data_IF_231690437315
#
_entry.id   IF_231690437315
#
_cell.length_a   1.000
_cell.length_b   1.000
_cell.length_c   1.000
_cell.angle_alpha   90.00
_cell.angle_beta   90.00
_cell.angle_gamma   90.00
#
_symmetry.space_group_name_H-M   'P 1'
#
loop_
_entity.id
_entity.type
_entity.pdbx_description
1 polymer ?
#
# COMPACT_ATOMS: atom_id res chain seq x y z
N UNK A 1 -30.83 100.57 0.09
CA UNK A 1 -31.41 99.39 0.72
C UNK A 1 -30.65 98.57 -0.40
N UNK A 2 -29.44 97.84 -0.90
CA UNK A 2 -29.19 97.00 -1.60
C UNK A 2 -29.77 95.48 -1.48
N UNK A 3 -30.65 94.47 -1.97
CA UNK A 3 -31.06 93.25 -1.74
C UNK A 3 -30.45 92.60 -2.44
N UNK A 4 -29.88 91.48 -1.48
CA UNK A 4 -29.21 90.35 -2.25
C UNK A 4 -30.05 89.26 -2.28
N UNK A 5 -30.49 88.49 -3.20
CA UNK A 5 -30.97 87.12 -3.40
C UNK A 5 -30.22 85.75 -3.96
N UNK A 6 -31.31 84.96 -4.49
CA UNK A 6 -29.92 83.74 -5.03
C UNK A 6 -29.06 82.47 -4.15
N UNK A 7 -29.36 82.75 -2.86
CA UNK A 7 -28.40 81.72 -2.22
C UNK A 7 -28.82 80.54 -2.26
N UNK A 8 -27.60 79.54 -2.04
CA UNK A 8 -28.29 78.02 -2.71
C UNK A 8 -28.88 77.40 -1.20
N UNK A 9 -29.71 76.62 -1.66
CA UNK A 9 -30.13 75.71 -0.50
C UNK A 9 -29.74 74.25 -0.79
N UNK A 10 -30.01 73.51 0.65
CA UNK A 10 -30.24 71.93 -0.24
C UNK A 10 -30.14 71.12 1.26
N UNK A 11 -30.43 69.59 1.38
CA UNK A 11 -30.71 68.76 2.41
C UNK A 11 -30.05 67.88 2.42
N UNK A 12 -29.12 67.20 0.98
CA UNK A 12 -28.41 65.97 0.58
C UNK A 12 -27.34 66.49 0.58
N UNK A 13 -26.24 65.30 0.59
CA UNK A 13 -25.07 66.07 0.38
C UNK A 13 -24.63 66.01 -1.37
N UNK A 14 -23.93 67.13 -1.47
CA UNK A 14 -23.80 67.51 -2.89
C UNK A 14 -23.14 69.16 -2.91
N UNK A 15 -23.01 69.25 -4.17
CA UNK A 15 -22.67 71.00 -4.13
C UNK A 15 -23.69 71.53 -4.68
N UNK A 16 -24.23 72.25 -4.01
CA UNK A 16 -25.31 73.61 -4.31
C UNK A 16 -24.04 74.83 -4.99
N UNK A 17 -24.73 75.47 -5.85
CA UNK A 17 -24.33 76.79 -6.51
C UNK A 17 -24.91 77.78 -5.99
N UNK A 18 -24.66 79.02 -5.51
CA UNK A 18 -25.63 80.31 -5.64
C UNK A 18 -25.57 80.78 -7.25
N UNK A 19 -26.83 81.63 -7.09
CA UNK A 19 -27.27 82.04 -8.24
C UNK A 19 -27.74 83.53 -7.48
N UNK A 20 -26.43 84.35 -7.47
CA UNK A 20 -26.40 85.70 -6.97
C UNK A 20 -27.26 86.73 -7.77
N UNK A 21 -28.01 87.21 -7.30
CA UNK A 21 -29.00 88.60 -7.82
C UNK A 21 -28.95 89.74 -7.01
N UNK A 22 -28.94 91.06 -7.13
CA UNK A 22 -28.99 92.01 -6.40
C UNK A 22 -29.97 93.37 -7.01
N UNK A 23 -31.26 93.56 -6.12
CA UNK A 23 -31.87 94.68 -6.48
C UNK A 23 -31.95 96.11 -5.67
N UNK A 24 -31.37 97.05 -6.46
CA UNK A 24 -31.74 98.59 -5.70
C UNK A 24 -32.09 99.52 -6.40
N UNK A 25 -32.66 100.54 -6.61
CA UNK A 25 -32.16 102.38 -6.96
C UNK A 25 -31.41 102.88 -7.43
N UNK A 26 -30.41 102.48 -6.53
CA UNK A 26 -29.05 102.98 -6.07
C UNK A 26 -27.91 101.73 -7.15
N UNK A 27 -28.30 100.75 -7.57
CA UNK A 27 -27.59 100.33 -8.44
C UNK A 27 -27.12 100.82 -9.62
N UNK A 28 -27.67 101.78 -10.02
CA UNK A 28 -27.52 102.42 -11.20
C UNK A 28 -25.96 103.75 -11.09
N UNK A 29 -25.48 104.00 -10.10
CA UNK A 29 -24.42 104.65 -9.25
C UNK A 29 -22.81 103.43 -10.10
N UNK A 30 -23.40 102.18 -9.76
CA UNK A 30 -21.74 101.21 -9.95
C UNK A 30 -22.04 99.70 -11.49
N UNK A 31 -20.81 99.34 -11.26
CA UNK A 31 -20.88 98.78 -12.31
C UNK A 31 -20.87 97.50 -11.12
N UNK A 32 -21.79 96.08 -11.34
CA UNK A 32 -21.82 95.27 -10.29
C UNK A 32 -20.63 93.71 -11.44
N UNK A 33 -20.50 93.51 -10.07
CA UNK A 33 -19.84 91.97 -10.84
C UNK A 33 -20.37 91.14 -9.75
N UNK A 34 -20.81 89.74 -10.22
CA UNK A 34 -21.31 88.51 -9.00
C UNK A 34 -20.33 87.68 -9.52
N UNK A 35 -19.70 87.53 -7.87
CA UNK A 35 -19.01 86.10 -8.17
C UNK A 35 -19.69 85.25 -7.27
N UNK A 36 -20.71 83.90 -8.14
CA UNK A 36 -21.10 83.17 -7.03
C UNK A 36 -20.30 81.89 -6.77
N UNK A 37 -20.24 81.48 -5.02
CA UNK A 37 -20.03 80.89 -4.00
C UNK A 37 -21.03 79.04 -3.90
N UNK A 38 -20.76 78.88 -3.60
CA UNK A 38 -21.57 77.12 -3.47
C UNK A 38 -21.46 77.02 -1.62
N UNK A 39 -22.58 76.45 -1.41
CA UNK A 39 -22.61 75.41 -0.40
C UNK A 39 -22.25 74.11 -0.96
N UNK A 40 -21.86 73.64 0.31
CA UNK A 40 -21.35 72.28 0.23
C UNK A 40 -21.97 71.29 1.48
N UNK A 41 -22.48 70.21 1.11
CA UNK A 41 -22.53 69.25 1.94
C UNK A 41 -22.07 68.25 1.46
N UNK A 42 -21.40 67.91 3.13
CA UNK A 42 -20.16 66.64 2.67
C UNK A 42 -21.24 65.14 3.21
N UNK A 43 -20.85 64.00 2.50
CA UNK A 43 -21.56 63.30 3.23
C UNK A 43 -21.06 62.81 4.76
N UNK A 44 -21.77 62.17 5.47
CA UNK A 44 -21.61 61.90 6.89
C UNK A 44 -21.64 60.31 6.77
N UNK A 45 -20.26 60.21 7.48
CA UNK A 45 -19.52 58.75 7.67
C UNK A 45 -19.98 58.18 8.57
N UNK A 46 -20.27 56.47 8.27
CA UNK A 46 -20.95 56.03 9.11
C UNK A 46 -20.29 54.48 9.39
N UNK A 47 -20.31 54.21 10.41
CA UNK A 47 -19.80 52.89 10.83
C UNK A 47 -20.55 51.57 10.77
N UNK A 48 -20.24 50.32 10.89
CA UNK A 48 -20.53 49.04 10.58
C UNK A 48 -20.16 48.54 12.09
N UNK A 49 -20.35 47.37 12.33
CA UNK A 49 -20.64 46.58 13.57
C UNK A 49 -19.60 45.20 12.47
N UNK A 50 -19.61 44.58 14.22
CA UNK A 50 -18.58 43.30 13.61
C UNK A 50 -19.04 42.39 11.91
N UNK A 51 -18.51 42.41 11.54
CA UNK A 51 -18.35 41.83 10.49
C UNK A 51 -17.37 40.49 10.06
N UNK A 52 -18.09 39.39 10.12
CA UNK A 52 -17.33 37.89 10.58
C UNK A 52 -16.92 37.25 9.00
N UNK A 53 -16.04 36.73 8.90
CA UNK A 53 -15.91 35.87 7.27
C UNK A 53 -15.88 34.27 7.54
N UNK A 54 -16.11 33.15 6.70
CA UNK A 54 -15.88 32.11 7.26
C UNK A 54 -14.69 31.20 7.65
N UNK A 55 -13.90 30.58 7.60
CA UNK A 55 -12.91 29.91 6.91
C UNK A 55 -13.32 29.18 6.19
N UNK A 56 -12.23 28.77 5.10
CA UNK A 56 -12.57 27.58 4.00
C UNK A 56 -11.64 26.78 3.42
N UNK A 57 -11.63 25.86 3.06
CA UNK A 57 -10.78 25.15 2.41
C UNK A 57 -10.16 25.53 0.80
N UNK A 58 -8.87 25.49 0.79
CA UNK A 58 -8.26 25.77 -0.56
C UNK A 58 -8.80 25.53 -1.38
N UNK A 59 -9.07 26.89 -2.28
CA UNK A 59 -9.79 26.02 -3.77
C UNK A 59 -9.36 27.39 -4.81
N UNK A 60 -8.01 27.71 -4.41
CA UNK A 60 -7.08 28.62 -5.89
C UNK A 60 -7.66 29.69 -5.97
N UNK A 61 -8.45 30.35 -4.98
CA UNK A 61 -8.81 31.70 -5.08
C UNK A 61 -8.98 32.59 -3.44
N UNK A 62 -8.72 33.98 -3.97
CA UNK A 62 -8.74 34.88 -2.42
C UNK A 62 -10.66 34.93 -2.28
N UNK A 63 -11.46 34.47 -2.74
CA UNK A 63 -12.86 34.80 -2.21
C UNK A 63 -13.09 34.50 -1.10
N UNK A 64 -13.43 35.48 -0.47
CA UNK A 64 -14.66 34.87 1.08
C UNK A 64 -15.56 35.06 0.93
N UNK A 65 -16.14 34.24 2.02
CA UNK A 65 -17.81 34.35 2.28
C UNK A 65 -18.08 34.79 3.90
N UNK A 66 -18.80 36.31 3.27
CA UNK A 66 -19.18 36.56 4.34
C UNK A 66 -20.25 35.92 5.51
N UNK A 67 -19.66 35.86 6.86
CA UNK A 67 -21.24 34.88 7.54
C UNK A 67 -21.86 35.64 8.40
N UNK A 68 -21.47 36.59 8.66
CA UNK A 68 -22.38 37.84 9.32
C UNK A 68 -21.94 39.31 9.36
N UNK A 69 -22.72 39.78 8.57
CA UNK A 69 -22.69 41.25 8.58
C UNK A 69 -23.20 42.04 9.44
N UNK A 70 -22.08 43.14 9.53
CA UNK A 70 -22.16 44.05 11.19
C UNK A 70 -23.56 45.03 10.58
N UNK A 71 -24.11 45.24 11.43
CA UNK A 71 -24.96 46.51 11.55
C UNK A 71 -24.78 47.87 11.34
N UNK A 72 -25.07 48.67 10.91
CA UNK A 72 -24.58 50.37 10.34
C UNK A 72 -25.34 51.02 11.51
N UNK A 73 -24.38 51.90 12.01
CA UNK A 73 -24.62 52.62 12.83
C UNK A 73 -24.39 54.51 12.13
N UNK A 74 -24.83 55.51 13.22
CA UNK A 74 -24.55 56.56 12.58
C UNK A 74 -25.55 57.78 11.41
N UNK A 75 -26.46 56.64 11.25
CA UNK A 75 -27.65 57.44 10.42
C UNK A 75 -28.44 58.68 11.23
N UNK A 76 -28.70 59.88 10.49
CA UNK A 76 -29.58 60.57 10.79
C UNK A 76 -30.44 60.51 11.09
N UNK A 77 -31.25 61.21 12.66
CA UNK A 77 -32.48 61.29 13.07
C UNK A 77 -33.21 59.42 12.96
N UNK A 78 -34.66 59.35 11.97
CA UNK A 78 -34.73 58.11 12.17
C UNK A 78 -34.88 57.46 10.93
N UNK A 79 -33.59 57.72 9.63
CA UNK A 79 -33.44 57.78 8.15
C UNK A 79 -33.10 56.15 8.69
N UNK A 80 -33.56 55.03 7.36
CA UNK A 80 -32.75 54.15 6.64
C UNK A 80 -31.74 53.94 5.79
N UNK A 81 -30.96 53.27 5.91
CA UNK A 81 -30.10 53.00 4.61
C UNK A 81 -29.58 51.45 4.93
N UNK A 82 -29.58 50.60 3.86
CA UNK A 82 -29.18 49.54 3.68
C UNK A 82 -27.94 48.93 3.16
N UNK A 83 -27.14 47.96 4.02
CA UNK A 83 -25.67 47.36 3.52
C UNK A 83 -25.85 46.48 3.17
N UNK A 84 -24.89 45.99 1.87
CA UNK A 84 -24.46 44.85 1.33
C UNK A 84 -23.12 44.71 1.11
N UNK A 85 -23.11 44.04 1.26
CA UNK A 85 -21.55 43.34 0.86
C UNK A 85 -21.47 43.24 -0.25
N UNK A 86 -20.10 44.29 -1.12
CA UNK A 86 -19.53 44.16 -2.58
C UNK A 86 -18.87 43.29 -2.86
N UNK A 87 -17.77 42.65 -1.90
CA UNK A 87 -16.84 42.14 -2.34
C UNK A 87 -16.49 41.74 -0.87
N UNK A 88 -16.49 40.34 -0.79
CA UNK A 88 -15.03 40.42 0.91
C UNK A 88 -13.89 39.03 -0.03
N UNK A 89 -12.58 39.39 0.32
CA UNK A 89 -11.38 38.68 -0.44
C UNK A 89 -10.15 38.67 1.09
N UNK A 90 -9.76 37.42 0.81
CA UNK A 90 -8.00 37.11 1.29
C UNK A 90 -7.53 38.03 1.09
N UNK A 91 -5.99 38.19 1.50
CA UNK A 91 -5.06 38.78 0.56
C UNK A 91 -3.95 37.96 0.05
N UNK A 92 -4.47 36.65 0.17
CA UNK A 92 -3.51 35.33 -0.55
C UNK A 92 -5.35 34.58 -0.94
N UNK A 93 -4.20 33.76 -1.75
CA UNK A 93 -5.29 32.64 -2.48
C UNK A 93 -4.89 31.66 -0.89
N UNK A 94 -3.25 31.59 -0.92
CA UNK A 94 -2.82 30.19 0.32
C UNK A 94 -3.31 30.11 1.22
N UNK A 95 -2.85 28.91 1.38
CA UNK A 95 -3.41 28.03 2.77
C UNK A 95 -2.71 29.10 4.20
N UNK A 96 -2.97 29.01 5.03
CA UNK A 96 -2.76 30.32 6.38
C UNK A 96 -3.77 30.21 7.43
N UNK A 97 -3.17 30.56 8.48
CA UNK A 97 -4.09 31.08 9.69
C UNK A 97 -4.03 32.57 9.97
N UNK A 98 -5.44 33.17 10.16
CA UNK A 98 -5.49 34.56 10.63
C UNK A 98 -5.19 35.43 9.64
N UNK A 99 -5.39 35.05 8.01
CA UNK A 99 -5.42 35.49 7.06
C UNK A 99 -6.08 37.01 6.89
N UNK A 100 -6.03 37.71 6.86
CA UNK A 100 -6.60 39.45 6.70
C UNK A 100 -7.58 38.92 5.60
N UNK A 101 -8.92 39.85 5.23
CA UNK A 101 -9.88 39.95 4.69
C UNK A 101 -10.30 40.85 5.02
N UNK A 102 -10.12 42.02 3.37
CA UNK A 102 -10.91 43.01 2.92
C UNK A 102 -12.43 43.26 2.87
N UNK A 103 -13.00 43.16 3.50
CA UNK A 103 -14.75 43.36 3.45
C UNK A 103 -15.07 44.89 2.38
N UNK A 104 -15.55 45.26 1.53
CA UNK A 104 -16.39 46.41 0.82
C UNK A 104 -17.73 46.40 0.90
N UNK A 105 -17.92 47.38 1.06
CA UNK A 105 -19.92 47.48 1.18
C UNK A 105 -20.39 48.45 0.45
N UNK A 106 -21.22 48.17 0.23
CA UNK A 106 -22.09 49.16 -1.25
C UNK A 106 -23.64 49.47 0.10
N UNK A 107 -23.79 50.91 0.32
CA UNK A 107 -25.13 51.49 0.53
C UNK A 107 -25.84 51.67 -0.66
N UNK A 108 -27.25 51.42 0.28
CA UNK A 108 -28.63 51.73 -0.46
C UNK A 108 -29.65 52.44 -0.56
N UNK A 109 -29.84 53.07 -0.94
CA UNK A 109 -31.76 54.08 -0.12
C UNK A 109 -32.40 53.09 0.89
N UNK A 110 -33.11 53.78 1.55
CA UNK A 110 -33.76 53.26 2.28
C UNK A 110 -35.28 53.04 1.89
N UNK A 111 -36.04 51.85 2.51
CA UNK A 111 -37.29 52.12 1.56
C UNK A 111 -38.07 52.86 2.80
N UNK A 112 -39.30 53.06 2.18
CA UNK A 112 -40.53 53.66 2.77
C UNK A 112 -40.77 54.96 3.70
N UNK A 113 -41.04 55.86 4.64
CA UNK A 113 -41.63 56.68 5.42
C UNK A 113 -40.38 56.89 6.11
N UNK A 114 -39.45 56.40 6.04
CA UNK A 114 -38.09 56.74 6.40
C UNK A 114 -36.48 56.15 5.63
N UNK A 115 -37.01 56.28 4.47
CA UNK A 115 -36.07 56.07 3.72
C UNK A 115 -35.06 57.45 3.38
N UNK A 116 -33.60 56.94 3.54
CA UNK A 116 -32.73 58.33 3.40
C UNK A 116 -31.96 57.56 2.07
N UNK A 117 -31.33 58.92 1.80
CA UNK A 117 -30.51 58.74 0.38
C UNK A 117 -29.11 58.11 0.76
N UNK A 118 -28.41 57.04 0.16
CA UNK A 118 -27.64 56.19 0.07
C UNK A 118 -26.23 57.34 -0.09
N UNK A 119 -26.53 58.49 -0.81
CA UNK A 119 -25.43 59.56 -1.40
C UNK A 119 -25.25 60.56 -0.30
N UNK A 120 -25.96 60.49 0.69
CA UNK A 120 -25.60 61.48 1.87
C UNK A 120 -24.98 60.47 2.84
N UNK A 121 -24.53 59.32 2.38
CA UNK A 121 -23.49 58.77 3.67
C UNK A 121 -22.53 58.20 2.52
N UNK A 122 -21.37 57.50 3.61
CA UNK A 122 -20.08 56.94 3.52
C UNK A 122 -20.15 56.04 4.21
N UNK A 123 -19.39 55.05 3.91
CA UNK A 123 -19.18 53.79 4.77
C UNK A 123 -17.73 53.20 4.30
N UNK A 124 -16.91 52.78 5.26
CA UNK A 124 -15.46 52.74 4.90
C UNK A 124 -15.36 51.05 4.76
N UNK A 125 -14.49 50.55 4.25
CA UNK A 125 -14.09 48.99 3.83
C UNK A 125 -13.53 48.37 5.65
N UNK A 126 -13.84 47.46 6.03
CA UNK A 126 -13.53 46.95 7.00
C UNK A 126 -12.52 45.55 7.09
N UNK A 127 -11.07 45.31 7.73
CA UNK A 127 -11.08 44.34 7.48
C UNK A 127 -11.12 43.57 8.66
N UNK A 128 -11.25 41.90 8.57
CA UNK A 128 -11.53 41.05 9.40
C UNK A 128 -10.26 39.61 9.54
N UNK A 129 -9.90 38.69 10.09
CA UNK A 129 -9.11 37.25 9.71
C UNK A 129 -10.03 36.26 9.60
N UNK A 130 -9.90 35.01 8.43
CA UNK A 130 -10.45 34.42 8.64
C UNK A 130 -9.06 33.12 8.19
N UNK A 131 -9.34 31.65 8.29
CA UNK A 131 -8.34 30.65 8.07
C UNK A 131 -8.39 29.99 6.63
N UNK A 132 -7.72 29.99 5.83
CA UNK A 132 -7.50 28.73 4.43
C UNK A 132 -7.17 27.60 4.96
N UNK A 133 -7.74 26.17 5.36
CA UNK A 133 -6.86 25.11 5.57
C UNK A 133 -6.46 24.20 4.04
N UNK A 134 -5.42 23.87 4.44
CA UNK A 134 -5.02 22.59 2.98
C UNK A 134 -6.39 21.77 2.55
N UNK A 135 -6.60 21.84 1.29
CA UNK A 135 -7.12 20.82 0.47
C UNK A 135 -6.50 19.23 0.19
N UNK A 136 -7.15 18.22 1.01
CA UNK A 136 -6.95 16.63 0.82
C UNK A 136 -6.80 16.43 -0.41
N UNK A 137 -5.77 15.87 -0.81
CA UNK A 137 -5.11 15.15 -2.14
C UNK A 137 -5.02 13.21 -1.78
N UNK A 138 -5.37 12.53 -2.56
CA UNK A 138 -5.02 11.25 -2.54
C UNK A 138 -4.33 10.64 -4.25
N UNK A 139 -4.08 9.54 -3.42
CA UNK A 139 -3.37 8.87 -4.98
C UNK A 139 -3.82 7.89 -5.72
N UNK A 140 -4.46 7.64 -6.55
CA UNK A 140 -4.84 6.71 -7.50
C UNK A 140 -3.94 5.85 -8.68
N UNK A 141 -4.21 4.46 -8.98
CA UNK A 141 -3.39 3.93 -9.26
C UNK A 141 -2.02 3.69 -9.03
N UNK A 142 -1.40 3.81 -7.55
CA UNK A 142 -0.51 2.94 -7.19
C UNK A 142 -0.73 1.67 -6.75
N UNK A 143 -0.23 0.62 -7.34
CA UNK A 143 -0.19 -0.74 -6.65
C UNK A 143 1.06 -1.52 -6.07
N UNK A 144 0.46 -2.42 -5.18
CA UNK A 144 1.00 -3.43 -4.89
C UNK A 144 1.04 -4.41 -5.72
N UNK A 145 2.30 -5.29 -5.81
CA UNK A 145 2.85 -6.40 -6.74
C UNK A 145 2.53 -7.64 -5.99
N UNK A 146 1.58 -8.51 -6.48
CA UNK A 146 2.11 -9.69 -5.88
C UNK A 146 3.45 -10.88 -5.99
N UNK A 147 3.53 -11.20 -4.85
CA UNK A 147 5.13 -11.99 -4.33
C UNK A 147 4.53 -13.85 -4.53
N UNK A 148 5.50 -14.11 -4.74
CA UNK A 148 6.15 -15.66 -3.76
C UNK A 148 6.57 -15.57 -2.35
N UNK A 149 6.13 -16.17 -1.72
CA UNK A 149 6.79 -16.12 -0.03
C UNK A 149 7.96 -16.29 -0.43
N UNK A 150 8.94 -15.38 0.02
CA UNK A 150 10.25 -15.00 0.59
C UNK A 150 10.84 -14.50 1.78
N UNK A 151 9.92 -15.06 2.65
CA UNK A 151 9.95 -14.48 4.30
C UNK A 151 10.04 -13.69 4.64
N UNK A 152 9.70 -11.93 3.86
CA UNK A 152 9.92 -10.72 3.96
C UNK A 152 8.38 -10.02 3.78
N UNK A 153 8.54 -8.88 4.53
CA UNK A 153 7.27 -8.49 4.88
C UNK A 153 7.25 -7.13 3.26
N UNK A 154 8.50 -6.96 2.99
CA UNK A 154 8.98 -6.05 1.66
C UNK A 154 8.24 -6.35 0.65
N UNK A 155 7.46 -5.07 0.30
CA UNK A 155 6.20 -4.87 -0.99
C UNK A 155 6.87 -4.55 -2.03
N UNK A 156 7.11 -4.94 -2.82
CA UNK A 156 7.39 -3.56 -4.55
C UNK A 156 6.09 -2.88 -5.12
N UNK A 157 6.17 -1.44 -4.83
CA UNK A 157 5.23 -0.62 -5.75
C UNK A 157 5.10 -0.37 -6.87
N UNK A 158 4.26 -0.65 -7.90
CA UNK A 158 4.12 -0.27 -9.23
C UNK A 158 3.58 0.79 -9.38
N UNK A 159 4.57 1.80 -9.33
CA UNK A 159 4.62 3.31 -9.39
C UNK A 159 3.58 3.79 -10.90
N UNK A 160 3.93 2.84 -11.82
CA UNK A 160 3.97 3.71 -13.24
C UNK A 160 2.71 4.67 -13.69
N UNK A 161 1.80 4.38 -13.26
CA UNK A 161 0.68 4.92 -13.32
C UNK A 161 -0.34 5.71 -12.14
N UNK A 162 0.80 6.01 -11.69
CA UNK A 162 0.37 6.67 -9.90
C UNK A 162 0.11 8.11 -10.54
N UNK A 163 -1.29 8.68 -10.22
CA UNK A 163 -1.37 10.20 -10.11
C UNK A 163 -2.24 10.47 -9.24
N UNK A 164 -2.08 12.26 -8.80
CA UNK A 164 -2.87 12.80 -7.57
C UNK A 164 -4.16 12.80 -8.15
N UNK A 165 -4.82 13.13 -7.15
CA UNK A 165 -6.93 13.00 -7.28
C UNK A 165 -6.75 14.27 -6.39
N UNK A 166 -7.40 15.20 -6.89
CA UNK A 166 -8.09 16.38 -6.25
C UNK A 166 -7.50 17.90 -6.22
N UNK A 167 -6.21 18.10 -7.63
CA UNK A 167 -5.47 19.17 -7.30
C UNK A 167 -6.26 20.05 -8.26
N UNK A 168 -6.26 21.11 -8.42
CA UNK A 168 -7.31 21.93 -8.36
C UNK A 168 -6.66 22.52 -9.91
N UNK A 169 -7.31 22.63 -10.92
CA UNK A 169 -7.07 23.17 -12.39
C UNK A 169 -6.24 24.12 -12.23
N UNK A 170 -4.93 24.12 -12.58
CA UNK A 170 -4.06 25.16 -13.54
C UNK A 170 -2.92 25.32 -12.03
N UNK A 171 -3.34 24.45 -10.91
CA UNK A 171 -1.78 24.54 -9.49
C UNK A 171 -0.91 23.89 -10.46
N UNK A 172 0.40 24.08 -10.64
CA UNK A 172 1.52 23.20 -10.15
C UNK A 172 1.56 22.38 -8.97
N UNK A 173 1.70 21.27 -9.11
CA UNK A 173 1.19 20.05 -7.71
C UNK A 173 1.60 18.92 -8.45
N UNK A 174 3.08 17.87 -7.85
CA UNK A 174 3.60 16.89 -8.86
C UNK A 174 3.02 15.75 -7.43
N UNK A 175 3.27 14.56 -7.92
CA UNK A 175 3.23 13.05 -7.26
C UNK A 175 4.73 12.91 -7.01
N UNK A 176 5.33 12.83 -6.45
CA UNK A 176 6.56 12.49 -6.00
C UNK A 176 6.86 11.17 -5.45
N UNK A 177 7.25 9.45 -5.70
CA UNK A 177 7.07 8.42 -5.27
C UNK A 177 8.29 7.67 -5.45
N UNK A 178 9.25 8.81 -5.45
CA UNK A 178 11.03 8.09 -5.30
C UNK A 178 11.18 7.68 -4.19
N UNK A 179 10.77 8.20 -2.80
CA UNK A 179 10.62 7.42 -1.56
C UNK A 179 9.79 6.50 -1.06
N UNK A 180 8.59 6.37 -2.04
CA UNK A 180 7.68 5.56 -1.72
C UNK A 180 8.13 4.12 -1.55
N UNK A 181 7.73 3.48 -0.39
CA UNK A 181 7.92 2.30 0.27
C UNK A 181 6.57 1.54 1.20
N UNK A 182 6.65 0.29 -0.15
CA UNK A 182 5.23 -0.62 0.86
C UNK A 182 5.96 -1.91 1.75
N UNK A 183 4.72 -2.01 3.29
CA UNK A 183 5.51 -3.10 3.91
C UNK A 183 3.47 -3.71 3.84
N UNK A 184 4.07 -5.28 3.62
CA UNK A 184 3.08 -6.11 4.06
C UNK A 184 2.89 -6.20 5.04
N UNK A 185 1.47 -6.24 6.05
CA UNK A 185 1.40 -6.56 7.35
C UNK A 185 1.64 -7.91 7.54
N UNK A 186 1.70 -9.12 6.95
CA UNK A 186 2.36 -10.30 7.01
C UNK A 186 3.29 -10.89 6.30
N UNK A 187 4.52 -11.35 6.50
CA UNK A 187 5.09 -12.32 5.35
C UNK A 187 4.59 -13.58 4.90
N UNK A 188 3.56 -14.11 5.90
CA UNK A 188 2.85 -15.29 5.64
C UNK A 188 2.23 -15.44 4.24
N UNK A 189 2.22 -16.30 3.24
CA UNK A 189 1.45 -16.45 1.74
C UNK A 189 -0.18 -16.32 2.76
N UNK A 190 -0.37 -15.63 1.90
CA UNK A 190 -2.39 -15.06 2.05
C UNK A 190 -2.86 -13.92 0.90
N UNK A 191 -4.06 -14.07 0.40
CA UNK A 191 -4.89 -13.42 -0.53
C UNK A 191 -4.97 -11.80 0.52
N UNK A 192 -4.98 -11.08 -0.94
CA UNK A 192 -5.56 -9.59 -0.30
C UNK A 192 -4.64 -8.85 1.11
N UNK A 193 -3.31 -9.31 1.37
CA UNK A 193 -2.76 -8.57 2.39
C UNK A 193 -2.49 -7.15 2.26
N UNK A 194 -2.97 -6.49 3.91
CA UNK A 194 -3.13 -5.39 3.47
C UNK A 194 -1.64 -4.67 3.35
N UNK A 195 -0.77 -3.71 2.42
CA UNK A 195 0.44 -3.52 2.43
C UNK A 195 -0.09 -1.85 2.75
N UNK A 196 0.89 -1.17 4.10
CA UNK A 196 1.17 0.03 4.17
C UNK A 196 2.10 0.40 3.08
N UNK A 197 1.58 2.05 2.69
CA UNK A 197 2.52 3.07 1.72
C UNK A 197 2.80 4.16 3.05
N UNK A 198 4.19 4.02 2.67
CA UNK A 198 4.76 5.64 3.38
C UNK A 198 6.17 5.91 2.42
N UNK A 199 6.04 7.41 2.09
CA UNK A 199 7.37 7.56 1.69
C UNK A 199 6.80 8.73 0.38
N UNK A 200 5.68 8.41 -0.45
CA UNK A 200 5.26 9.74 -1.29
C UNK A 200 4.78 10.83 -0.73
N UNK A 201 5.30 12.07 -1.63
CA UNK A 201 5.23 13.13 -0.88
C UNK A 201 4.55 13.86 -2.49
N UNK A 202 4.38 15.35 -2.13
CA UNK A 202 4.35 16.33 -3.44
C UNK A 202 4.96 17.43 -3.34
N UNK A 203 5.00 17.96 -4.61
CA UNK A 203 5.78 19.37 -4.73
C UNK A 203 5.86 19.76 -5.53
N UNK A 204 5.78 21.05 -5.61
CA UNK A 204 5.55 22.32 -7.08
C UNK A 204 5.16 23.66 -6.23
N UNK A 205 4.96 24.35 -6.98
CA UNK A 205 4.58 25.85 -6.24
C UNK A 205 3.51 25.81 -5.49
N UNK A 206 2.34 25.20 -5.02
CA UNK A 206 1.23 25.08 -5.39
C UNK A 206 1.44 23.92 -3.95
N UNK A 207 1.95 22.78 -4.02
CA UNK A 207 2.14 22.22 -2.93
C UNK A 207 1.82 22.25 -1.47
N UNK A 208 2.38 23.56 -1.13
CA UNK A 208 1.79 24.20 0.06
C UNK A 208 0.59 24.19 0.73
N UNK A 209 -0.38 24.13 -0.07
CA UNK A 209 -1.78 24.58 -0.21
C UNK A 209 -2.60 22.98 -0.20
N UNK A 210 -1.81 22.03 0.16
CA UNK A 210 -2.50 20.95 0.01
C UNK A 210 -1.87 19.78 1.11
N UNK A 211 -2.30 18.79 1.93
CA UNK A 211 -1.94 17.66 2.60
C UNK A 211 -2.21 16.35 1.61
N UNK A 212 -1.42 15.42 1.71
CA UNK A 212 -1.40 14.18 0.97
C UNK A 212 -2.05 13.00 1.63
N UNK A 213 -2.93 12.33 1.14
CA UNK A 213 -3.00 10.89 2.26
C UNK A 213 -2.40 9.91 1.53
N UNK A 214 -2.03 9.15 2.24
CA UNK A 214 -1.37 7.64 1.68
C UNK A 214 -2.51 6.88 1.45
N UNK A 215 -2.12 6.10 0.30
CA UNK A 215 -2.90 4.85 0.14
C UNK A 215 -2.59 3.65 0.84
N UNK A 216 -3.98 3.27 1.26
CA UNK A 216 -4.07 2.11 1.59
C UNK A 216 -4.13 0.85 0.74
N UNK A 217 -2.98 -0.28 0.91
CA UNK A 217 -3.35 -1.06 -0.60
C UNK A 217 -3.57 -2.84 -0.27
N UNK A 218 -3.85 -3.39 -1.17
CA UNK A 218 -3.73 -4.98 -0.81
C UNK A 218 -3.19 -6.02 -1.87
N UNK A 219 -2.02 -6.80 -1.79
CA UNK A 219 -1.58 -7.48 -2.35
C UNK A 219 -1.23 -9.09 -1.91
N UNK A 220 -0.81 -10.07 -3.33
CA UNK A 220 -1.20 -11.64 -2.66
C UNK A 220 0.50 -12.03 -2.47
N UNK A 221 0.45 -12.54 -1.18
CA UNK A 221 1.70 -13.42 -1.42
C UNK A 221 1.62 -15.35 -1.41
N UNK A 222 1.75 -15.39 -2.37
CA UNK A 222 1.56 -17.04 -2.79
C UNK A 222 2.70 -17.72 -2.33
N UNK A 223 2.36 -19.17 -1.64
CA UNK A 223 2.80 -20.26 -1.15
C UNK A 223 4.49 -20.37 -2.24
N UNK A 224 5.68 -20.47 -1.04
CA UNK A 224 6.47 -21.45 -2.08
C UNK A 224 7.00 -22.39 -2.80
N UNK A 225 7.14 -22.64 -4.04
CA UNK A 225 7.13 -24.38 -4.40
C UNK A 225 8.12 -25.10 -4.02
N UNK A 226 7.92 -25.89 -2.76
CA UNK A 226 8.62 -26.94 -2.62
C UNK A 226 9.06 -28.24 -3.05
N UNK A 227 9.86 -28.58 -4.02
CA UNK A 227 9.78 -30.01 -4.58
C UNK A 227 11.21 -30.84 -3.68
N UNK A 228 10.33 -32.30 -3.39
CA UNK A 228 11.13 -33.10 -3.14
C UNK A 228 11.54 -34.45 -4.06
N UNK A 229 12.74 -35.07 -4.47
CA UNK A 229 12.61 -36.05 -5.24
C UNK A 229 13.30 -36.98 -4.93
N UNK A 230 12.63 -37.99 -3.99
CA UNK A 230 13.33 -39.33 -4.08
C UNK A 230 14.88 -40.07 -4.98
N UNK A 231 15.90 -40.47 -4.37
CA UNK A 231 16.71 -41.22 -5.07
C UNK A 231 16.80 -42.64 -4.97
N UNK A 232 16.75 -43.53 -6.03
CA UNK A 232 16.65 -44.49 -6.67
C UNK A 232 17.90 -45.34 -6.84
N UNK A 233 18.10 -45.91 -5.57
CA UNK A 233 19.38 -46.72 -5.17
C UNK A 233 19.06 -48.31 -4.93
N UNK A 234 20.16 -49.07 -5.80
CA UNK A 234 20.42 -50.63 -5.64
C UNK A 234 21.73 -50.90 -5.28
N UNK A 235 21.19 -51.98 -4.49
CA UNK A 235 22.42 -52.72 -3.21
C UNK A 235 22.08 -54.21 -3.72
N UNK A 236 22.78 -54.82 -3.05
CA UNK A 236 22.86 -56.21 -2.65
C UNK A 236 23.00 -56.54 -1.50
N UNK A 237 21.88 -57.56 -1.46
CA UNK A 237 21.65 -58.44 -0.07
C UNK A 237 23.01 -58.46 0.51
N UNK A 238 22.93 -58.14 1.47
CA UNK A 238 24.09 -58.39 2.97
C UNK A 238 23.99 -58.60 4.21
N UNK A 239 22.68 -59.04 4.26
CA UNK A 239 22.12 -59.46 5.25
C UNK A 239 21.88 -58.05 7.18
N UNK A 240 22.09 -56.90 6.38
CA UNK A 240 21.37 -56.20 6.93
C UNK A 240 20.42 -55.20 7.26
N UNK A 241 19.52 -54.54 7.26
CA UNK A 241 18.63 -53.85 7.05
C UNK A 241 19.32 -52.22 6.10
N UNK A 242 18.84 -52.23 5.01
CA UNK A 242 19.56 -51.20 4.23
C UNK A 242 18.16 -50.43 4.11
N UNK A 243 18.69 -48.76 4.03
CA UNK A 243 17.96 -47.77 4.17
C UNK A 243 17.95 -46.77 3.05
N UNK A 244 16.97 -46.68 2.26
CA UNK A 244 17.31 -45.46 0.91
C UNK A 244 17.69 -44.12 1.86
N UNK A 245 18.38 -43.54 1.15
CA UNK A 245 18.76 -41.92 1.05
C UNK A 245 19.17 -41.29 -0.20
N UNK A 246 19.23 -39.84 0.26
CA UNK A 246 19.92 -39.13 -0.90
C UNK A 246 18.78 -38.38 -1.97
N UNK A 247 17.41 -38.41 -0.99
CA UNK A 247 16.12 -37.61 -1.61
C UNK A 247 16.98 -36.14 -2.03
N UNK A 248 16.77 -35.46 -2.61
CA UNK A 248 16.96 -33.91 -2.93
C UNK A 248 15.94 -33.12 -2.97
N UNK A 249 16.26 -31.57 -2.64
CA UNK A 249 15.33 -30.74 -2.62
C UNK A 249 15.41 -29.07 -3.58
N UNK A 250 14.11 -29.08 -4.06
CA UNK A 250 14.31 -27.71 -4.78
C UNK A 250 13.30 -26.71 -4.82
N UNK A 251 13.78 -25.55 -4.44
CA UNK A 251 13.16 -24.57 -4.22
C UNK A 251 12.37 -23.43 -4.85
N UNK A 252 11.50 -23.37 -5.79
CA UNK A 252 11.10 -22.40 -6.49
C UNK A 252 11.30 -22.49 -7.71
N UNK A 253 12.30 -24.32 -8.04
CA UNK A 253 12.47 -24.29 -9.47
C UNK A 253 13.89 -23.62 -9.75
N UNK A 254 14.95 -23.54 -8.57
CA UNK A 254 16.36 -23.77 -8.24
C UNK A 254 16.65 -25.19 -8.62
N UNK A 255 18.20 -25.35 -8.38
CA UNK A 255 19.04 -26.49 -8.96
C UNK A 255 18.74 -26.84 -7.41
N UNK A 256 17.79 -28.69 -7.55
CA UNK A 256 18.38 -29.19 -6.42
C UNK A 256 19.44 -29.56 -5.72
N UNK A 257 19.61 -29.69 -4.31
CA UNK A 257 20.98 -30.48 -3.31
C UNK A 257 20.23 -31.30 -3.07
N UNK A 258 21.03 -31.90 -2.62
CA UNK A 258 20.86 -33.54 -1.75
C UNK A 258 20.66 -32.90 -0.41
N UNK A 259 19.63 -33.72 0.28
CA UNK A 259 19.11 -33.48 1.45
C UNK A 259 20.39 -34.54 2.54
N UNK A 260 21.21 -33.74 3.35
CA UNK A 260 21.67 -34.24 4.22
C UNK A 260 21.04 -34.19 5.24
N UNK A 261 21.27 -35.82 6.19
CA UNK A 261 20.75 -36.11 7.57
C UNK A 261 18.58 -36.08 7.32
N UNK A 262 18.50 -35.49 7.95
CA UNK A 262 16.41 -35.56 7.92
C UNK A 262 16.32 -33.93 8.18
N UNK A 263 16.96 -32.97 8.19
CA UNK A 263 16.68 -31.84 8.26
C UNK A 263 16.82 -30.62 6.99
N UNK A 264 15.63 -30.23 6.22
CA UNK A 264 15.43 -29.51 4.88
C UNK A 264 14.95 -28.40 5.54
N UNK A 265 16.17 -27.16 4.97
CA UNK A 265 15.92 -25.87 5.59
C UNK A 265 15.76 -25.58 3.82
N UNK A 266 15.17 -24.46 3.74
CA UNK A 266 14.63 -23.90 2.67
C UNK A 266 15.50 -22.44 2.47
N UNK A 267 15.84 -21.79 3.04
CA UNK A 267 16.79 -20.93 3.33
C UNK A 267 15.86 -19.80 2.59
N UNK A 268 14.76 -19.67 2.90
CA UNK A 268 13.37 -18.81 2.95
C UNK A 268 12.70 -18.75 4.60
N UNK A 269 13.20 -17.95 4.97
CA UNK A 269 12.90 -17.52 6.42
C UNK A 269 13.47 -18.09 7.48
N UNK A 270 13.04 -18.13 8.18
CA UNK A 270 14.00 -19.46 9.52
C UNK A 270 13.28 -20.89 9.84
N UNK A 271 12.45 -21.62 8.69
CA UNK A 271 11.58 -22.71 8.91
C UNK A 271 12.65 -23.44 8.90
N UNK A 272 12.37 -24.84 9.52
CA UNK A 272 12.93 -25.93 8.73
C UNK A 272 11.77 -26.91 8.75
N UNK A 273 12.16 -28.10 8.03
CA UNK A 273 11.64 -29.00 8.43
C UNK A 273 12.18 -30.40 8.54
N UNK A 274 11.38 -31.83 8.83
CA UNK A 274 12.22 -32.82 8.99
C UNK A 274 11.33 -33.59 7.61
N UNK A 275 12.54 -34.10 6.91
CA UNK A 275 12.22 -35.37 5.96
C UNK A 275 12.02 -37.07 6.14
N UNK A 276 10.93 -37.43 6.47
CA UNK A 276 10.88 -39.27 7.06
C UNK A 276 10.77 -39.85 5.66
N UNK A 277 10.18 -40.73 6.13
CA UNK A 277 9.48 -42.09 4.75
C UNK A 277 10.41 -42.67 3.62
N UNK A 278 11.99 -42.67 3.97
CA UNK A 278 12.53 -43.74 3.04
C UNK A 278 12.53 -45.07 3.51
N UNK A 279 12.50 -45.72 2.35
CA UNK A 279 12.32 -46.94 2.54
C UNK A 279 13.23 -47.65 2.97
N UNK A 280 13.07 -49.02 3.75
CA UNK A 280 14.04 -49.73 4.34
C UNK A 280 13.52 -50.97 4.54
N UNK A 281 14.48 -51.80 4.12
CA UNK A 281 14.40 -53.52 3.87
C UNK A 281 15.37 -54.06 3.94
N UNK A 282 15.60 -55.44 4.55
CA UNK A 282 16.51 -56.69 4.94
C UNK A 282 16.53 -56.96 3.42
N UNK A 283 15.58 -57.78 2.89
CA UNK A 283 15.57 -59.12 2.17
C UNK A 283 15.53 -58.76 0.48
N UNK A 284 15.92 -59.78 -0.01
CA UNK A 284 15.65 -59.82 -1.77
C UNK A 284 13.49 -59.26 -1.72
N UNK A 285 13.01 -58.19 -2.34
CA UNK A 285 11.96 -58.41 -3.36
C UNK A 285 11.88 -58.91 -4.63
N UNK A 286 10.59 -59.35 -4.88
CA UNK A 286 10.45 -59.27 -6.48
C UNK A 286 9.96 -57.61 -6.95
N UNK A 287 9.56 -57.20 -5.97
CA UNK A 287 9.06 -55.26 -6.19
C UNK A 287 10.03 -54.86 -5.82
N UNK A 288 10.22 -53.49 -6.03
CA UNK A 288 11.11 -52.06 -5.22
C UNK A 288 10.43 -51.89 -4.20
N UNK A 289 10.80 -51.65 -3.55
CA UNK A 289 10.55 -50.82 -2.26
C UNK A 289 10.07 -49.16 -2.30
N UNK A 290 9.01 -49.06 -2.33
CA UNK A 290 9.35 -47.19 -2.77
C UNK A 290 9.39 -46.45 -1.37
N UNK A 291 10.10 -45.22 -1.62
CA UNK A 291 9.80 -44.26 -0.49
C UNK A 291 8.32 -43.70 -0.48
N UNK A 292 8.19 -43.27 1.10
CA UNK A 292 6.84 -42.54 1.08
C UNK A 292 7.25 -41.39 1.75
N UNK A 293 8.05 -40.42 0.81
CA UNK A 293 8.85 -39.44 1.24
C UNK A 293 7.76 -38.39 1.86
N UNK A 294 8.15 -37.60 3.42
CA UNK A 294 7.21 -36.59 3.81
C UNK A 294 7.53 -35.27 4.63
N UNK A 295 7.60 -34.22 4.36
CA UNK A 295 8.08 -33.19 5.36
C UNK A 295 7.03 -33.18 6.10
N UNK A 296 7.11 -32.98 7.27
CA UNK A 296 6.91 -32.29 8.30
C UNK A 296 7.49 -31.22 9.30
N UNK A 297 6.46 -30.37 9.20
CA UNK A 297 7.11 -28.63 9.71
C UNK A 297 7.27 -28.94 10.87
N UNK A 298 8.74 -28.31 11.49
CA UNK A 298 9.33 -28.30 12.88
C UNK A 298 8.20 -27.04 13.77
N UNK A 299 7.60 -26.10 13.17
CA UNK A 299 6.89 -25.20 13.77
C UNK A 299 5.68 -24.80 12.97
N UNK A 300 4.34 -25.19 14.21
CA UNK A 300 2.88 -25.87 13.52
C UNK A 300 2.34 -24.38 12.66
N UNK A 301 2.75 -23.23 12.21
CA UNK A 301 2.05 -22.66 11.82
C UNK A 301 2.73 -21.93 10.49
N UNK A 302 3.72 -22.25 9.98
CA UNK A 302 4.63 -21.67 8.57
C UNK A 302 3.73 -23.15 7.33
N UNK A 303 3.45 -23.81 7.17
CA UNK A 303 2.82 -25.16 6.60
C UNK A 303 2.40 -24.43 5.35
N UNK A 304 1.61 -22.75 5.63
CA UNK A 304 0.81 -22.08 4.29
C UNK A 304 1.62 -21.67 3.39
N UNK A 305 3.06 -21.40 4.04
CA UNK A 305 4.06 -20.82 2.94
C UNK A 305 4.51 -21.64 1.81
N UNK A 306 4.29 -22.56 1.74
CA UNK A 306 4.72 -23.63 0.81
C UNK A 306 4.10 -24.37 0.66
N UNK A 307 4.12 -24.49 -0.70
CA UNK A 307 3.16 -25.49 -1.70
C UNK A 307 4.08 -26.86 -1.81
N UNK A 308 4.17 -28.14 -1.31
CA UNK A 308 5.20 -29.24 -1.75
C UNK A 308 4.62 -30.06 -2.30
N UNK A 309 5.54 -30.41 -3.07
CA UNK A 309 5.11 -31.84 -4.23
C UNK A 309 6.34 -33.21 -3.93
N UNK A 310 6.06 -34.28 -4.08
CA UNK A 310 6.92 -35.01 -3.92
C UNK A 310 7.48 -35.97 -5.19
N UNK A 311 8.08 -36.66 -5.89
CA UNK A 311 8.69 -37.59 -6.67
C UNK A 311 9.08 -38.41 -5.63
N UNK A 312 8.35 -39.75 -5.50
CA UNK A 312 9.06 -40.93 -4.98
C UNK A 312 9.79 -41.48 -5.20
N UNK A 313 11.20 -41.49 -4.18
CA UNK A 313 12.54 -42.33 -4.58
C UNK A 313 12.22 -44.36 -4.13
N UNK A 314 13.34 -44.62 -4.01
CA UNK A 314 13.04 -45.99 -3.57
C UNK A 314 14.53 -46.76 -3.87
N UNK A 315 14.27 -48.12 -2.98
CA UNK A 315 15.47 -49.00 -3.09
C UNK A 315 15.09 -50.24 -3.88
N UNK A 316 15.96 -50.94 -4.32
CA UNK A 316 16.08 -51.97 -5.14
C UNK A 316 17.16 -52.80 -4.44
N UNK A 317 16.78 -54.38 -3.82
CA UNK A 317 17.89 -54.77 -3.84
C UNK A 317 18.02 -56.38 -4.39
N UNK A 318 19.16 -56.24 -5.07
CA UNK A 318 19.59 -57.66 -5.91
C UNK A 318 20.01 -58.90 -5.28
N UNK A 319 20.22 -59.87 -5.66
CA UNK A 319 20.42 -61.31 -5.07
C UNK A 319 21.38 -60.97 -4.84
N UNK A 320 22.63 -61.79 -3.84
CA UNK A 320 23.85 -61.63 -3.94
C UNK A 320 24.03 -62.94 -4.04
N UNK A 321 25.57 -63.59 -5.01
CA UNK A 321 25.96 -65.04 -5.32
C UNK A 321 26.24 -65.82 -4.03
N UNK A 322 25.82 -67.04 -3.99
CA UNK A 322 26.16 -67.89 -2.75
C UNK A 322 26.17 -69.01 -4.12
N UNK A 323 27.24 -69.84 -4.01
CA UNK A 323 28.21 -70.84 -4.83
C UNK A 323 28.13 -72.29 -3.93
N UNK A 324 27.21 -73.45 -4.40
CA UNK A 324 27.81 -75.00 -3.07
C UNK A 324 28.37 -75.47 -4.78
N UNK A 325 29.55 -76.41 -3.84
CA UNK A 325 30.72 -76.65 -4.58
C UNK A 325 30.35 -78.09 -4.31
N UNK A 326 29.94 -79.58 -4.58
CA UNK A 326 29.92 -80.81 -4.13
C UNK A 326 31.62 -80.92 -4.47
N UNK A 327 31.55 -81.84 -3.27
CA UNK A 327 32.79 -82.89 -2.89
C UNK A 327 32.97 -84.18 -4.01
N UNK A 328 33.95 -84.76 -4.50
CA UNK A 328 34.24 -85.92 -5.13
C UNK A 328 34.88 -86.60 -4.26
N UNK A 329 34.22 -87.98 -3.77
CA UNK A 329 34.17 -88.63 -2.64
C UNK A 329 34.52 -90.06 -3.11
N UNK A 330 35.68 -90.94 -3.12
CA UNK A 330 36.04 -92.32 -3.14
C UNK A 330 36.14 -92.97 -2.86
N UNK A 331 35.56 -94.02 -2.56
CA UNK A 331 35.02 -95.15 -1.47
C UNK A 331 35.50 -96.18 -2.14
N UNK A 332 36.31 -97.54 -1.47
CA UNK A 332 36.51 -98.64 -2.29
C UNK A 332 35.13 -99.47 -1.62
N UNK A 333 34.79 -100.25 -2.80
CA UNK A 333 33.00 -101.37 -2.64
C UNK A 333 33.15 -102.60 -1.54
N UNK A 334 32.39 -101.85 -0.72
CA UNK A 334 32.11 -102.95 0.67
C UNK A 334 30.46 -103.14 0.68
N UNK A 335 29.64 -103.40 -0.32
CA UNK A 335 28.16 -104.16 -0.88
C UNK A 335 27.15 -103.41 -0.15
N UNK A 336 27.36 -102.29 0.92
CA UNK A 336 26.31 -101.28 1.32
C UNK A 336 26.48 -99.49 0.82
N UNK A 337 25.27 -99.37 0.90
CA UNK A 337 24.93 -97.89 -0.22
C UNK A 337 26.00 -97.11 0.61
N UNK A 338 26.65 -95.88 -0.24
CA UNK A 338 27.32 -95.24 -0.32
C UNK A 338 26.82 -94.04 -0.52
N UNK A 339 26.94 -92.62 0.63
CA UNK A 339 26.37 -91.55 0.06
C UNK A 339 27.51 -90.30 0.30
N UNK A 340 27.45 -89.24 -0.76
CA UNK A 340 28.40 -88.64 -0.38
C UNK A 340 27.65 -87.54 0.83
N UNK A 341 28.44 -86.83 1.27
CA UNK A 341 28.37 -86.10 2.79
C UNK A 341 28.86 -85.14 2.67
N UNK A 342 29.31 -84.11 1.67
CA UNK A 342 29.88 -83.00 1.92
C UNK A 342 29.55 -82.12 0.69
N UNK A 343 29.48 -81.14 0.67
CA UNK A 343 29.93 -79.40 -0.18
C UNK A 343 30.25 -78.54 0.78
N UNK A 344 31.03 -77.42 -0.04
CA UNK A 344 31.46 -76.23 0.23
C UNK A 344 30.33 -75.44 0.06
N UNK A 345 30.25 -74.41 0.82
CA UNK A 345 28.95 -73.41 0.19
C UNK A 345 30.16 -72.22 0.79
N UNK A 346 29.96 -71.40 -0.15
CA UNK A 346 30.76 -69.98 -0.23
C UNK A 346 29.43 -68.73 -0.71
N UNK A 347 30.08 -67.85 0.29
CA UNK A 347 29.30 -66.73 -0.32
C UNK A 347 28.08 -66.55 0.61
N UNK A 348 27.95 -67.03 2.29
CA UNK A 348 26.98 -67.27 2.82
C UNK A 348 27.32 -65.79 3.70
N UNK A 349 25.82 -65.28 3.35
CA UNK A 349 25.97 -63.52 4.39
C UNK A 349 25.32 -64.04 5.80
N UNK A 350 25.85 -63.06 7.05
CA UNK A 350 25.30 -63.07 8.06
C UNK A 350 24.81 -64.04 8.52
N UNK A 351 23.48 -65.02 9.26
CA UNK A 351 23.29 -65.81 9.96
C UNK A 351 22.76 -66.59 9.32
N UNK A 352 22.45 -66.47 8.51
CA UNK A 352 21.51 -67.04 7.16
C UNK A 352 22.38 -68.60 7.34
N UNK A 353 20.72 -69.55 7.29
CA UNK A 353 21.04 -71.05 7.30
C UNK A 353 20.85 -71.29 6.00
N UNK A 354 21.75 -71.96 4.97
CA UNK A 354 21.56 -72.89 4.04
C UNK A 354 21.90 -74.42 4.20
N UNK A 355 20.29 -75.29 4.48
CA UNK A 355 21.00 -76.31 3.78
C UNK A 355 21.07 -76.76 2.62
N UNK A 356 22.11 -77.54 2.41
CA UNK A 356 22.59 -78.42 1.12
C UNK A 356 22.25 -79.79 1.15
N UNK A 357 20.98 -80.41 0.43
CA UNK A 357 20.35 -81.61 0.49
C UNK A 357 20.88 -82.42 -1.14
N UNK A 358 20.41 -83.40 -1.56
CA UNK A 358 20.49 -83.91 -2.99
C UNK A 358 22.24 -84.57 -3.84
N UNK A 359 22.47 -84.96 -1.95
CA UNK A 359 23.96 -85.64 -2.43
C UNK A 359 23.75 -87.02 -3.31
N UNK A 360 24.72 -87.21 -4.22
CA UNK A 360 24.68 -88.60 -4.15
C UNK A 360 24.57 -89.90 -3.70
N UNK A 361 24.22 -91.05 -4.20
CA UNK A 361 23.65 -92.45 -3.18
C UNK A 361 24.24 -93.59 -4.06
N UNK A 362 24.52 -94.46 -3.73
CA UNK A 362 24.51 -95.05 -4.60
C UNK A 362 25.20 -96.94 -4.06
N UNK A 363 25.11 -98.18 -4.15
CA UNK A 363 25.88 -99.29 -3.95
C UNK A 363 26.52 -100.00 -4.81
N UNK A 364 26.40 -99.80 -6.01
CA UNK A 364 27.17 -100.60 -7.38
C UNK A 364 28.31 -99.76 -7.90
N UNK A 365 29.58 -100.41 -8.24
CA UNK A 365 31.00 -99.39 -8.40
C UNK A 365 30.34 -98.60 -10.10
N UNK A 366 30.99 -97.17 -9.70
CA UNK A 366 30.76 -96.17 -10.75
C UNK A 366 30.46 -95.13 -10.40
N UNK A 367 30.44 -93.98 -11.12
CA UNK A 367 30.33 -92.37 -10.60
C UNK A 367 28.97 -92.12 -10.88
N UNK A 368 28.57 -91.28 -9.77
CA UNK A 368 27.18 -90.77 -9.33
C UNK A 368 27.07 -89.47 -9.07
N UNK A 369 26.68 -88.58 -9.46
CA UNK A 369 26.20 -87.38 -9.06
C UNK A 369 24.83 -87.01 -8.51
N UNK A 370 24.92 -85.92 -7.62
CA UNK A 370 23.59 -85.61 -6.86
C UNK A 370 22.69 -84.80 -7.38
N UNK A 371 21.60 -84.37 -7.44
CA UNK A 371 21.22 -83.53 -7.94
C UNK A 371 20.73 -82.25 -7.30
#
# INVERSE_FOLDING_TARGET
VISVSGYSSGTNAGTYNDILSVSSSALTNYNVTINNGSLIINPKTLTIGTTTVNNKVYDGTTAATVNTLGTVSGLVGNESVSVATSTANFSTKNVGTGLSVTVSYTLQNGNGAKGGFASNYTLANTTTTANITAKALTISNLTATDKVYDGTTSATLNKSSATLVGVITGDAVSLNTTNASGTYASANAANGIAVTVTGNSISGTESGNYTLTQPSLSANITPALVTITGANNTVTYNALTQTNSGARVSINGASATTITGSTVNTGIGTESFTLSGYAAAKDYSATRYSDSLLLTSNVGTTARNYSITYSQGGLTINKAPLTVTGVTTTVTYNGTTQTNNAATVTGRLGSDSIVVAGYGSATNVGSYSGW
#
